data_IF_477543591714
#
_entry.id   IF_477543591714
#
_cell.length_a   1.000
_cell.length_b   1.000
_cell.length_c   1.000
_cell.angle_alpha   90.00
_cell.angle_beta   90.00
_cell.angle_gamma   90.00
#
_symmetry.space_group_name_H-M   'P 1'
#
loop_
_entity.id
_entity.type
_entity.pdbx_description
1 polymer ?
#
# COMPACT_ATOMS: atom_id res chain seq x y z
N UNK A 1 -1.29 -24.18 -18.67
CA UNK A 1 -1.38 -24.02 -17.72
C UNK A 1 -1.74 -22.71 -17.12
N UNK A 2 -2.98 -22.70 -16.49
CA UNK A 2 -3.46 -21.07 -15.84
C UNK A 2 -2.38 -20.92 -14.58
N UNK A 3 -1.24 -20.33 -14.98
CA UNK A 3 -0.25 -19.82 -13.92
C UNK A 3 -1.47 -18.72 -12.79
N UNK A 4 -1.21 -19.34 -11.38
CA UNK A 4 -2.19 -18.56 -10.35
C UNK A 4 -1.74 -17.09 -10.43
N UNK A 5 -2.24 -15.64 -11.07
CA UNK A 5 -1.96 -14.57 -11.08
C UNK A 5 -1.50 -13.87 -9.89
N UNK A 6 -2.49 -14.74 -8.72
CA UNK A 6 -2.35 -14.18 -7.66
C UNK A 6 -1.32 -15.04 -6.24
N UNK A 7 0.17 -15.57 -6.86
CA UNK A 7 1.04 -15.59 -5.68
C UNK A 7 1.84 -14.77 -5.50
N UNK A 8 2.33 -14.37 -4.41
CA UNK A 8 3.16 -13.70 -3.78
C UNK A 8 4.25 -14.96 -3.47
N UNK A 9 5.88 -14.43 -3.92
CA UNK A 9 6.76 -15.25 -3.54
C UNK A 9 7.47 -14.13 -2.53
N UNK A 10 7.78 -15.16 -1.44
CA UNK A 10 8.40 -14.55 -0.20
C UNK A 10 9.87 -15.34 0.27
N UNK A 11 10.49 -13.99 0.30
CA UNK A 11 12.07 -14.55 0.70
C UNK A 11 12.38 -13.73 2.39
N UNK A 12 12.72 -14.54 2.74
CA UNK A 12 12.86 -14.09 4.47
C UNK A 12 14.65 -13.65 4.89
N UNK A 13 14.94 -13.26 4.70
CA UNK A 13 16.30 -12.93 5.02
C UNK A 13 16.73 -12.06 6.63
N UNK A 14 18.03 -12.57 7.03
CA UNK A 14 18.59 -11.64 8.14
C UNK A 14 19.86 -11.19 7.57
N UNK A 15 20.44 -9.88 8.28
CA UNK A 15 21.94 -9.47 8.19
C UNK A 15 21.43 -8.08 8.58
N UNK A 16 22.61 -7.23 8.30
CA UNK A 16 22.66 -6.20 8.33
C UNK A 16 23.28 -5.32 7.34
N UNK A 17 23.04 -3.88 7.23
CA UNK A 17 23.48 -3.12 6.56
C UNK A 17 24.92 -2.63 7.09
N UNK A 18 25.97 -1.78 6.39
CA UNK A 18 27.03 -1.34 7.35
C UNK A 18 26.25 0.12 8.11
N UNK A 19 25.71 0.91 7.30
CA UNK A 19 25.10 1.88 7.48
C UNK A 19 24.15 2.08 9.04
N UNK A 20 23.52 0.46 9.35
CA UNK A 20 22.58 -0.10 10.48
C UNK A 20 23.35 -0.25 11.81
N UNK A 21 22.85 0.09 12.92
CA UNK A 21 23.49 -0.91 14.11
C UNK A 21 23.53 -1.99 14.64
N UNK A 22 22.24 -3.03 13.54
CA UNK A 22 22.03 -3.72 14.48
C UNK A 22 21.12 -4.79 13.13
N UNK A 23 21.02 -5.96 13.49
CA UNK A 23 20.63 -6.98 12.67
C UNK A 23 18.88 -6.81 12.56
N UNK A 24 18.85 -7.20 11.42
CA UNK A 24 17.42 -6.89 10.47
C UNK A 24 17.13 -7.67 10.03
N UNK A 25 15.46 -8.81 10.16
CA UNK A 25 14.47 -9.06 9.28
C UNK A 25 14.23 -8.16 8.36
N UNK A 26 14.93 -9.27 6.96
CA UNK A 26 13.66 -8.07 5.79
C UNK A 26 13.22 -9.50 5.08
N UNK A 27 11.71 -8.88 4.82
CA UNK A 27 10.63 -9.69 4.77
C UNK A 27 10.85 -9.53 3.19
N UNK A 28 10.92 -10.05 1.71
CA UNK A 28 11.02 -9.63 0.35
C UNK A 28 9.83 -10.45 -0.21
N UNK A 29 8.74 -9.36 -0.71
CA UNK A 29 7.61 -10.01 -1.65
C UNK A 29 7.48 -9.57 -2.79
N UNK A 30 7.40 -10.77 -3.60
CA UNK A 30 7.74 -10.22 -5.18
C UNK A 30 6.17 -10.87 -5.63
N UNK A 31 5.55 -9.71 -6.11
CA UNK A 31 4.17 -10.08 -6.71
C UNK A 31 4.64 -10.44 -8.50
N UNK A 32 3.10 -11.18 -8.61
CA UNK A 32 3.18 -11.39 -10.32
C UNK A 32 3.29 -10.19 -11.44
N UNK A 33 3.20 -8.61 -10.96
CA UNK A 33 3.32 -7.67 -12.02
C UNK A 33 5.29 -7.00 -11.61
N UNK A 34 5.70 -7.75 -10.83
CA UNK A 34 7.22 -7.14 -10.76
C UNK A 34 7.89 -6.28 -9.40
N UNK A 35 6.48 -5.93 -9.00
CA UNK A 35 6.54 -5.30 -7.96
C UNK A 35 7.21 -5.90 -6.66
N UNK A 36 7.96 -4.89 -5.61
CA UNK A 36 8.80 -5.83 -4.91
C UNK A 36 8.55 -5.16 -3.31
N UNK A 37 7.72 -5.81 -2.41
CA UNK A 37 7.26 -4.76 -1.17
C UNK A 37 8.90 -5.44 0.08
N UNK A 38 9.43 -4.72 0.70
CA UNK A 38 10.31 -4.80 1.71
C UNK A 38 9.82 -4.77 2.37
N UNK A 39 9.50 -5.10 3.98
CA UNK A 39 9.40 -5.00 5.07
C UNK A 39 10.60 -5.31 6.01
N UNK A 40 11.30 -4.01 7.01
CA UNK A 40 12.25 -4.44 7.42
C UNK A 40 12.18 -4.13 9.11
N UNK A 41 12.48 -5.22 10.07
CA UNK A 41 12.34 -5.17 11.25
C UNK A 41 13.43 -5.75 12.00
N UNK A 42 13.64 -4.78 13.30
CA UNK A 42 14.77 -5.14 13.74
C UNK A 42 14.70 -6.04 14.72
N UNK A 43 16.39 -6.94 14.76
CA UNK A 43 16.19 -8.45 15.10
C UNK A 43 16.16 -8.33 17.02
N UNK A 44 15.07 -8.48 17.63
CA UNK A 44 14.72 -8.28 18.87
C UNK A 44 15.74 -9.10 19.59
N UNK A 45 16.98 -9.02 20.41
CA UNK A 45 17.82 -9.62 21.13
C UNK A 45 17.59 -9.82 22.62
N UNK A 46 16.25 -9.48 22.99
CA UNK A 46 15.42 -9.75 23.90
C UNK A 46 15.45 -11.41 23.94
N UNK A 47 15.80 -11.96 25.10
CA UNK A 47 14.98 -13.41 25.51
C UNK A 47 13.49 -12.74 25.52
N UNK A 48 12.68 -13.37 24.84
CA UNK A 48 11.38 -13.71 25.04
C UNK A 48 10.78 -14.84 26.37
N UNK A 49 10.45 -14.10 27.14
CA UNK A 49 9.68 -14.56 28.25
C UNK A 49 8.29 -13.93 27.65
N UNK A 50 7.56 -15.13 27.95
CA UNK A 50 6.36 -15.41 27.59
C UNK A 50 5.81 -15.33 26.17
N UNK A 51 5.67 -16.24 25.42
CA UNK A 51 4.40 -16.88 24.74
C UNK A 51 3.42 -17.58 26.04
N UNK A 52 2.38 -16.65 26.31
CA UNK A 52 1.29 -17.46 26.80
C UNK A 52 -0.06 -17.19 26.26
N UNK A 53 -1.00 -18.30 25.39
CA UNK A 53 -1.99 -17.74 24.88
C UNK A 53 -2.82 -16.77 25.60
N UNK A 54 -3.86 -15.67 24.86
CA UNK A 54 -5.00 -15.20 25.66
C UNK A 54 -5.76 -15.45 26.51
N UNK A 55 -5.89 -15.54 27.72
CA UNK A 55 -6.81 -15.90 28.79
C UNK A 55 -7.86 -14.50 28.27
N UNK A 56 -9.07 -15.01 28.02
CA UNK A 56 -10.32 -13.96 27.81
C UNK A 56 -10.43 -13.41 29.57
N UNK A 57 -10.51 -12.41 29.42
CA UNK A 57 -10.95 -11.30 30.70
C UNK A 57 -12.27 -10.70 30.36
N UNK A 58 -12.94 -11.54 30.61
CA UNK A 58 -14.51 -10.76 30.83
C UNK A 58 -14.98 -9.39 31.41
N UNK A 59 -15.62 -8.61 30.54
CA UNK A 59 -15.38 -7.24 30.83
C UNK A 59 -17.06 -7.23 31.83
N UNK A 60 -17.27 -7.41 32.75
CA UNK A 60 -18.31 -7.33 34.09
C UNK A 60 -18.45 -5.64 34.95
N UNK A 61 -19.45 -5.51 34.73
CA UNK A 61 -19.86 -4.07 35.56
C UNK A 61 -19.23 -3.62 36.75
N UNK A 62 -18.37 -2.31 37.31
CA UNK A 62 -18.56 -2.00 38.23
C UNK A 62 -18.78 -0.36 37.48
N UNK A 63 -20.05 0.36 37.93
CA UNK A 63 -20.82 1.42 38.28
C UNK A 63 -19.63 2.11 39.30
N UNK A 64 -19.46 3.49 39.52
CA UNK A 64 -19.95 4.38 40.11
C UNK A 64 -20.34 5.46 39.90
N UNK A 65 -21.33 6.08 40.58
CA UNK A 65 -22.45 6.92 40.55
C UNK A 65 -21.99 8.44 41.32
N UNK A 66 -22.35 9.50 40.59
CA UNK A 66 -22.97 10.58 41.63
C UNK A 66 -21.45 11.65 41.77
N UNK A 67 -22.11 13.03 41.86
CA UNK A 67 -23.36 13.75 42.27
C UNK A 67 -22.73 15.39 41.66
N UNK A 68 -23.84 16.03 41.17
CA UNK A 68 -23.47 17.53 40.91
C UNK A 68 -24.02 18.15 42.46
N UNK A 69 -24.24 19.26 43.26
CA UNK A 69 -24.68 19.83 43.94
C UNK A 69 -24.02 21.43 43.86
N UNK A 70 -24.56 22.61 44.27
CA UNK A 70 -24.67 23.57 44.17
C UNK A 70 -24.31 24.01 45.12
N UNK A 71 -23.43 25.86 45.75
CA UNK A 71 -24.13 26.73 46.16
C UNK A 71 -23.11 27.44 46.89
N UNK A 72 -22.59 28.59 46.17
CA UNK A 72 -22.42 29.93 46.82
C UNK A 72 -21.98 30.86 47.69
N UNK A 73 -21.36 31.74 47.19
CA UNK A 73 -20.61 33.31 48.29
C UNK A 73 -20.18 33.54 49.22
N UNK A 74 -18.68 34.08 49.04
CA UNK A 74 -18.89 35.61 49.39
C UNK A 74 -17.71 36.26 48.73
N UNK A 75 -17.80 37.45 48.20
CA UNK A 75 -17.89 38.92 47.23
C UNK A 75 -16.59 39.51 48.09
N UNK A 76 -15.69 40.19 47.46
CA UNK A 76 -15.21 41.55 47.30
C UNK A 76 -13.99 42.22 46.33
N UNK A 77 -13.89 42.80 45.05
CA UNK A 77 -13.68 43.62 45.02
C UNK A 77 -12.15 43.84 45.57
N UNK A 78 -11.15 44.49 44.45
CA UNK A 78 -10.48 45.56 43.28
C UNK A 78 -9.26 44.86 43.04
N UNK A 79 -8.77 44.71 41.88
CA UNK A 79 -8.21 45.99 41.11
C UNK A 79 -7.64 45.29 39.68
N UNK A 80 -7.37 46.11 38.50
CA UNK A 80 -6.97 46.02 37.56
C UNK A 80 -5.39 45.59 36.78
N UNK A 81 -5.20 45.04 36.12
CA UNK A 81 -4.58 44.86 34.68
C UNK A 81 -3.40 44.44 35.14
N UNK A 82 -2.98 43.06 33.63
CA UNK A 82 -1.95 43.46 32.85
C UNK A 82 -0.56 42.56 33.23
N UNK A 83 -0.14 41.34 32.93
CA UNK A 83 0.75 40.90 32.25
C UNK A 83 0.68 39.12 32.39
N UNK A 84 0.83 38.49 31.03
CA UNK A 84 1.35 37.60 30.66
C UNK A 84 1.16 36.23 31.80
N UNK A 85 0.52 35.36 31.71
CA UNK A 85 0.48 34.13 32.08
C UNK A 85 0.77 33.49 30.70
N UNK A 86 2.04 32.68 30.81
CA UNK A 86 2.51 31.53 30.20
C UNK A 86 1.43 30.76 29.94
N UNK A 87 1.01 29.84 29.44
CA UNK A 87 -0.06 29.00 28.67
C UNK A 87 1.20 28.01 28.82
N UNK A 88 1.12 27.04 30.19
CA UNK A 88 2.35 25.71 30.21
C UNK A 88 1.43 24.68 29.56
N UNK A 89 1.68 24.59 28.22
CA UNK A 89 1.63 23.50 27.27
C UNK A 89 1.74 22.04 28.18
N UNK A 90 0.52 21.39 28.32
CA UNK A 90 0.39 20.04 29.11
C UNK A 90 1.72 19.43 28.12
N UNK A 91 2.79 18.31 28.83
CA UNK A 91 3.49 17.51 28.00
C UNK A 91 2.66 15.81 27.85
N UNK A 92 2.30 16.05 27.09
CA UNK A 92 1.28 14.92 25.80
C UNK A 92 3.02 14.36 25.40
N UNK A 93 2.93 12.85 26.18
CA UNK A 93 3.79 12.01 25.94
C UNK A 93 4.83 11.89 25.11
N UNK A 94 5.92 12.29 25.48
CA UNK A 94 7.54 12.47 24.64
C UNK A 94 7.80 10.82 24.77
N UNK A 95 6.89 9.91 23.99
CA UNK A 95 7.68 8.83 24.24
C UNK A 95 8.88 8.65 23.13
N UNK A 96 10.25 8.22 23.84
CA UNK A 96 11.50 8.57 23.22
C UNK A 96 11.49 8.47 21.58
N UNK A 97 11.39 9.30 20.83
CA UNK A 97 11.92 9.54 19.42
C UNK A 97 13.50 9.62 19.17
N UNK A 98 14.34 8.69 19.86
CA UNK A 98 15.81 8.98 19.32
C UNK A 98 15.81 7.46 18.10
N UNK A 99 14.82 6.79 18.75
CA UNK A 99 14.95 5.63 17.60
C UNK A 99 14.67 6.34 15.92
N UNK A 100 16.06 5.90 14.87
CA UNK A 100 15.58 6.37 13.31
C UNK A 100 14.61 5.15 12.88
N UNK A 101 13.92 5.81 12.28
CA UNK A 101 12.55 4.99 11.37
C UNK A 101 13.11 4.87 10.03
N UNK A 102 12.43 3.34 9.71
CA UNK A 102 13.62 2.98 8.73
C UNK A 102 12.15 2.33 7.89
N UNK A 103 12.10 2.61 6.18
CA UNK A 103 10.99 1.89 5.43
C UNK A 103 12.08 2.34 3.86
N UNK A 104 11.57 0.64 3.31
CA UNK A 104 11.80 0.44 1.84
C UNK A 104 10.66 0.62 1.29
N UNK A 105 10.84 1.27 0.21
CA UNK A 105 10.09 1.69 -0.87
C UNK A 105 10.80 1.82 -2.42
N UNK A 106 9.83 1.75 -3.87
CA UNK A 106 10.24 2.11 -4.84
C UNK A 106 11.13 0.52 -5.48
N UNK A 107 10.35 -0.36 -5.23
CA UNK A 107 11.04 -1.84 -5.26
C UNK A 107 10.19 -2.49 -6.42
N UNK A 108 11.64 -3.08 -7.26
CA UNK A 108 11.08 -3.62 -8.24
C UNK A 108 12.15 -5.11 -8.61
N UNK A 109 11.39 -6.35 -8.90
CA UNK A 109 12.17 -8.02 -8.86
C UNK A 109 12.22 -7.84 -10.47
N UNK A 110 13.03 -8.50 -11.00
CA UNK A 110 13.04 -9.08 -12.54
C UNK A 110 14.00 -10.77 -11.97
N UNK A 111 12.67 -11.20 -13.02
CA UNK A 111 13.29 -12.29 -12.54
C UNK A 111 14.87 -13.30 -13.71
N UNK A 112 15.77 -13.67 -13.26
CA UNK A 112 16.87 -14.11 -14.35
C UNK A 112 16.54 -15.01 -15.23
N UNK A 113 16.89 -14.89 -16.59
CA UNK A 113 16.03 -15.97 -17.27
C UNK A 113 17.66 -17.21 -16.76
N UNK A 114 17.53 -18.64 -16.52
CA UNK A 114 18.31 -19.23 -16.67
C UNK A 114 19.27 -19.51 -17.64
N UNK A 115 20.34 -19.62 -18.20
CA UNK A 115 21.39 -19.94 -19.18
C UNK A 115 20.81 -21.18 -20.63
N UNK A 116 20.37 -20.72 -21.72
CA UNK A 116 19.75 -21.77 -22.44
C UNK A 116 20.66 -23.21 -22.12
N UNK A 117 19.26 -24.19 -21.74
CA UNK A 117 19.85 -25.68 -22.02
C UNK A 117 19.62 -25.78 -20.07
N UNK A 118 19.21 -25.30 -19.10
CA UNK A 118 19.48 -25.83 -17.81
C UNK A 118 17.60 -24.71 -17.59
N UNK A 119 16.51 -25.09 -17.73
CA UNK A 119 15.40 -24.41 -17.55
C UNK A 119 14.72 -25.22 -16.16
N UNK A 120 15.41 -26.70 -15.90
CA UNK A 120 14.37 -27.54 -14.98
C UNK A 120 14.98 -27.53 -13.80
N UNK A 121 16.42 -27.14 -13.84
CA UNK A 121 17.35 -27.34 -12.08
C UNK A 121 17.79 -26.38 -11.70
N UNK A 122 17.88 -24.97 -12.06
CA UNK A 122 18.19 -23.71 -11.55
C UNK A 122 16.64 -23.42 -10.14
N UNK A 123 17.04 -23.25 -9.46
CA UNK A 123 16.51 -22.35 -8.42
C UNK A 123 16.36 -20.50 -8.91
N UNK A 124 15.44 -20.17 -8.81
CA UNK A 124 14.69 -19.01 -9.40
C UNK A 124 15.73 -17.89 -8.78
N UNK A 125 15.72 -16.91 -9.65
CA UNK A 125 16.99 -15.89 -9.49
C UNK A 125 16.23 -14.69 -9.45
N UNK A 126 16.20 -13.53 -8.68
CA UNK A 126 15.86 -12.41 -8.81
C UNK A 126 16.92 -11.52 -8.82
N UNK A 127 17.10 -10.22 -10.05
CA UNK A 127 17.75 -9.27 -9.69
C UNK A 127 16.89 -7.79 -9.03
N UNK A 128 16.89 -7.90 -7.93
CA UNK A 128 15.95 -6.61 -7.15
C UNK A 128 16.63 -5.29 -7.40
N UNK A 129 15.74 -4.44 -7.32
CA UNK A 129 15.71 -2.88 -6.72
C UNK A 129 14.77 -2.91 -5.76
N UNK A 130 15.68 -1.46 -5.12
CA UNK A 130 14.73 -0.86 -3.98
C UNK A 130 15.55 0.43 -3.45
N UNK A 131 14.71 1.33 -2.80
CA UNK A 131 15.12 2.25 -1.92
C UNK A 131 14.73 1.90 -0.39
N UNK A 132 16.04 2.57 0.21
CA UNK A 132 15.51 2.39 1.91
C UNK A 132 15.91 3.91 2.11
N UNK A 133 14.53 4.54 2.94
CA UNK A 133 14.65 5.72 3.29
C UNK A 133 14.67 5.44 5.01
N UNK A 134 15.86 6.27 5.97
CA UNK A 134 15.85 6.33 7.19
C UNK A 134 15.73 7.80 7.47
N UNK A 135 15.23 7.53 8.46
CA UNK A 135 14.78 9.24 9.14
C UNK A 135 14.59 9.24 10.58
N UNK A 136 14.45 10.67 11.30
CA UNK A 136 14.59 11.11 12.82
C UNK A 136 14.62 12.13 13.14
N UNK A 137 14.80 12.29 14.59
CA UNK A 137 15.18 13.47 15.22
C UNK A 137 16.71 13.72 15.66
N UNK A 138 17.03 14.75 15.32
CA UNK A 138 18.65 14.59 15.71
C UNK A 138 18.92 16.19 16.02
N UNK A 139 19.90 16.31 16.88
CA UNK A 139 20.34 17.54 17.30
C UNK A 139 20.33 18.90 16.76
N UNK A 140 20.31 18.30 14.80
CA UNK A 140 19.40 19.92 14.56
C UNK A 140 18.28 19.94 13.79
N UNK A 141 17.81 19.08 14.34
CA UNK A 141 16.05 18.89 13.79
C UNK A 141 15.77 17.31 13.39
N UNK A 142 14.96 17.38 11.71
CA UNK A 142 14.39 16.34 11.13
C UNK A 142 16.22 15.92 10.48
N UNK A 143 16.39 14.69 10.58
CA UNK A 143 17.22 14.52 8.90
C UNK A 143 16.53 13.30 8.73
N UNK A 144 16.98 12.88 7.51
CA UNK A 144 16.59 11.67 6.10
C UNK A 144 17.70 11.61 5.41
N UNK A 145 17.91 10.17 5.46
CA UNK A 145 19.10 9.36 4.18
C UNK A 145 18.39 8.44 3.26
N UNK A 146 18.67 8.29 2.14
CA UNK A 146 18.29 7.71 1.52
C UNK A 146 19.37 6.61 0.93
N UNK A 147 18.75 5.27 0.85
CA UNK A 147 19.82 4.24 0.09
C UNK A 147 19.46 3.60 -1.19
N UNK A 148 20.10 3.48 -2.18
CA UNK A 148 19.80 2.64 -3.40
C UNK A 148 20.43 1.21 -3.06
N UNK A 149 19.52 0.37 -3.04
CA UNK A 149 20.08 -1.23 -3.09
C UNK A 149 20.17 -2.03 -4.66
N UNK A 150 20.96 -2.25 -5.42
CA UNK A 150 20.58 -3.30 -6.11
C UNK A 150 21.66 -5.27 -5.92
N UNK A 151 20.67 -5.71 -5.73
CA UNK A 151 21.05 -7.15 -5.30
C UNK A 151 20.55 -8.18 -6.12
N UNK A 152 21.12 -9.72 -5.86
CA UNK A 152 20.53 -10.16 -6.24
C UNK A 152 20.21 -11.54 -5.42
N UNK A 153 18.94 -11.93 -5.45
CA UNK A 153 18.57 -12.72 -3.94
C UNK A 153 17.56 -13.85 -4.76
N UNK A 154 18.19 -14.98 -4.08
CA UNK A 154 17.79 -16.15 -4.48
C UNK A 154 17.60 -17.13 -3.09
N UNK A 155 16.95 -18.25 -3.09
CA UNK A 155 16.44 -19.25 -2.10
C UNK A 155 17.76 -20.02 -1.22
N UNK A 156 18.72 -19.87 -1.29
CA UNK A 156 20.15 -20.66 -0.93
C UNK A 156 21.02 -19.84 -0.71
N UNK A 157 21.08 -18.23 -1.47
CA UNK A 157 22.29 -17.34 -0.96
C UNK A 157 21.56 -16.44 -0.04
N UNK A 158 19.76 -16.05 0.15
CA UNK A 158 19.99 -14.68 0.46
C UNK A 158 19.63 -13.71 -0.14
N UNK A 159 19.85 -12.52 -0.23
CA UNK A 159 20.39 -11.61 -0.54
C UNK A 159 21.41 -10.91 -0.92
N UNK A 160 22.33 -10.78 -1.73
CA UNK A 160 23.45 -10.33 -1.60
C UNK A 160 24.00 -9.33 -2.90
N UNK A 161 24.11 -8.02 -2.93
CA UNK A 161 24.53 -6.93 -3.37
C UNK A 161 25.55 -5.79 -3.24
N UNK A 162 24.87 -4.45 -3.77
CA UNK A 162 25.59 -3.12 -3.34
C UNK A 162 24.69 -2.43 -3.17
N UNK A 163 24.94 -0.97 -2.57
CA UNK A 163 24.24 0.00 -1.72
C UNK A 163 24.86 1.05 -1.67
N UNK A 164 24.14 2.10 -2.08
CA UNK A 164 24.62 3.50 -2.06
C UNK A 164 24.34 4.56 -2.16
N UNK A 165 24.52 5.67 -1.10
CA UNK A 165 23.42 7.04 -0.55
C UNK A 165 23.48 7.67 -1.76
N UNK A 166 22.24 8.08 -1.67
CA UNK A 166 21.78 8.78 -3.29
C UNK A 166 22.32 10.47 -3.60
N UNK A 167 23.26 10.52 -2.08
CA UNK A 167 23.76 11.83 -2.04
C UNK A 167 25.40 11.53 -2.24
N UNK A 168 25.86 10.33 -2.65
CA UNK A 168 27.19 10.03 -2.69
C UNK A 168 27.24 9.53 -4.18
N UNK A 169 28.58 9.10 -4.37
CA UNK A 169 29.13 9.14 -5.67
C UNK A 169 28.60 7.63 -5.65
N UNK A 170 28.83 7.08 -7.17
CA UNK A 170 28.75 5.47 -7.44
C UNK A 170 29.80 4.50 -7.11
N UNK A 171 30.98 5.81 -7.11
CA UNK A 171 32.20 4.59 -6.56
C UNK A 171 32.28 4.61 -5.37
N UNK A 172 31.30 5.13 -4.41
CA UNK A 172 31.03 4.81 -2.51
C UNK A 172 30.28 3.29 -2.65
N UNK A 173 29.82 2.89 -3.35
CA UNK A 173 29.07 1.69 -3.37
C UNK A 173 29.55 0.47 -2.41
N UNK A 174 29.56 0.03 -1.39
CA UNK A 174 29.07 -0.69 -0.41
C UNK A 174 28.54 -2.14 -0.89
N UNK A 175 29.40 -3.37 -0.33
CA UNK A 175 28.77 -4.75 -0.66
C UNK A 175 27.92 -4.87 0.52
N UNK A 176 26.81 -5.82 0.54
CA UNK A 176 26.41 -6.65 2.05
C UNK A 176 25.34 -7.62 1.56
N UNK A 177 25.39 -8.55 2.35
CA UNK A 177 25.10 -9.94 2.15
C UNK A 177 23.93 -10.38 3.77
N UNK A 178 23.07 -11.04 2.79
CA UNK A 178 21.88 -10.80 4.24
C UNK A 178 21.82 -12.34 3.67
N UNK A 179 21.33 -13.15 4.85
CA UNK A 179 21.52 -15.02 5.01
C UNK A 179 19.62 -15.16 5.38
N UNK A 180 19.73 -16.26 3.99
CA UNK A 180 18.24 -16.98 4.05
C UNK A 180 17.94 -17.10 5.11
N UNK A 181 16.53 -17.48 5.36
CA UNK A 181 15.47 -17.47 6.90
C UNK A 181 14.73 -19.03 6.36
N UNK A 182 13.99 -18.15 5.09
CA UNK A 182 12.68 -19.04 4.68
C UNK A 182 12.61 -18.55 3.37
N UNK A 183 11.95 -19.30 2.88
CA UNK A 183 11.32 -19.13 1.35
C UNK A 183 10.00 -19.82 1.31
N UNK A 184 8.52 -19.17 1.31
CA UNK A 184 7.54 -19.68 0.47
C UNK A 184 6.78 -18.79 -0.15
N UNK A 185 5.99 -19.46 -0.66
CA UNK A 185 4.44 -19.02 -1.54
C UNK A 185 3.45 -18.72 -1.12
N UNK A 186 3.04 -17.85 -1.39
CA UNK A 186 1.63 -17.33 -0.29
C UNK A 186 0.43 -16.84 -1.20
N UNK A 187 -0.69 -17.27 -1.14
CA UNK A 187 -2.03 -16.69 -2.19
C UNK A 187 -2.15 -15.29 -1.92
N UNK A 188 -2.28 -13.74 -2.89
CA UNK A 188 -2.53 -12.98 -2.72
C UNK A 188 -4.18 -12.22 -2.78
N UNK A 189 -4.68 -12.76 -1.37
CA UNK A 189 -6.02 -12.69 -0.41
C UNK A 189 -6.48 -10.91 -1.52
N UNK A 190 -5.99 -9.93 -1.17
CA UNK A 190 -6.46 -9.07 -1.48
C UNK A 190 -5.30 -7.89 -2.41
N UNK A 191 -5.09 -8.06 -3.89
CA UNK A 191 -4.24 -7.30 -4.67
C UNK A 191 -5.28 -6.08 -4.85
N UNK A 192 -3.96 -4.32 -4.34
CA UNK A 192 -4.97 -3.18 -5.11
C UNK A 192 -5.24 -2.94 -6.09
N UNK A 193 -4.72 -3.81 -7.27
CA UNK A 193 -4.59 -3.48 -8.73
C UNK A 193 -5.55 -4.73 -9.58
N UNK A 194 -6.34 -4.81 -9.99
CA UNK A 194 -6.89 -3.41 -10.86
C UNK A 194 -7.85 -2.45 -9.67
N UNK A 195 -7.28 -1.30 -9.58
CA UNK A 195 -8.70 -0.51 -8.86
C UNK A 195 -10.46 -0.85 -9.34
N UNK A 196 -10.86 -1.25 -8.13
CA UNK A 196 -12.42 -1.84 -8.25
C UNK A 196 -13.43 -0.01 -7.35
N UNK A 197 -14.47 -0.17 -7.49
CA UNK A 197 -15.23 0.44 -6.59
C UNK A 197 -15.26 0.16 -5.28
N UNK A 198 -15.23 0.86 -3.87
CA UNK A 198 -14.99 0.45 -2.31
C UNK A 198 -14.54 0.96 -1.61
N UNK A 199 -14.32 0.82 -0.49
CA UNK A 199 -13.38 1.51 0.56
C UNK A 199 -11.72 0.76 0.83
N UNK A 200 -11.17 1.65 0.79
CA UNK A 200 -9.35 0.84 0.72
C UNK A 200 -8.97 1.79 2.07
N UNK A 201 -8.23 1.21 2.92
CA UNK A 201 -7.26 1.79 3.69
C UNK A 201 -5.91 1.26 3.20
N UNK A 202 -5.06 2.69 3.58
CA UNK A 202 -3.64 2.54 2.88
C UNK A 202 -3.25 3.20 3.71
N UNK A 203 -1.84 2.76 3.84
CA UNK A 203 -0.88 3.48 4.79
C UNK A 203 0.41 3.71 4.33
N UNK A 204 1.70 4.30 4.42
CA UNK A 204 2.83 3.98 4.12
C UNK A 204 2.98 5.86 4.39
N UNK A 205 4.15 5.93 3.05
CA UNK A 205 4.85 7.31 3.36
C UNK A 205 4.70 8.54 2.29
N UNK A 206 5.17 9.36 2.09
CA UNK A 206 5.39 10.61 1.34
C UNK A 206 7.18 11.00 1.29
N UNK A 207 7.57 11.50 0.42
CA UNK A 207 8.88 11.74 0.65
C UNK A 207 8.65 12.94 -0.55
N UNK A 208 9.12 14.45 0.10
CA UNK A 208 9.31 15.47 -0.35
C UNK A 208 10.97 15.28 -1.45
N UNK A 209 10.90 15.82 -1.94
CA UNK A 209 12.37 16.10 -3.15
C UNK A 209 13.62 16.53 -2.10
N UNK A 210 13.48 17.28 -1.12
CA UNK A 210 14.13 17.59 -0.10
C UNK A 210 14.29 16.45 0.93
N UNK A 211 13.92 15.45 0.54
CA UNK A 211 13.98 13.92 1.08
C UNK A 211 13.50 14.02 2.67
N UNK A 212 12.10 15.06 3.16
CA UNK A 212 11.38 15.26 3.77
C UNK A 212 10.86 13.79 4.13
N UNK A 213 10.19 12.89 5.17
CA UNK A 213 9.53 12.19 5.41
C UNK A 213 8.29 12.11 5.85
N UNK A 214 7.07 12.13 5.80
CA UNK A 214 5.62 12.21 6.24
C UNK A 214 5.12 10.75 6.08
N UNK A 215 4.97 10.11 7.22
CA UNK A 215 4.33 9.18 7.03
C UNK A 215 2.72 9.21 7.14
N UNK A 216 1.60 8.64 6.36
CA UNK A 216 0.22 8.80 6.13
C UNK A 216 -0.80 7.49 6.13
N UNK A 217 -1.97 7.80 6.74
CA UNK A 217 -2.71 6.74 6.84
C UNK A 217 -4.11 7.54 6.08
N UNK A 218 -4.52 7.04 4.40
CA UNK A 218 -5.69 7.00 3.78
C UNK A 218 -6.70 6.57 3.94
N UNK A 219 -7.38 7.10 4.10
CA UNK A 219 -8.56 6.16 4.09
C UNK A 219 -9.29 6.80 2.35
N UNK A 220 -9.81 6.08 1.60
CA UNK A 220 -10.51 6.05 0.18
C UNK A 220 -11.64 5.27 0.11
N UNK A 221 -12.73 5.90 -0.95
CA UNK A 221 -14.17 5.86 -1.28
C UNK A 221 -14.06 5.82 -2.73
N UNK A 222 -13.58 4.38 -3.57
CA UNK A 222 -14.02 4.45 -4.82
C UNK A 222 -15.23 4.31 -5.17
N UNK A 223 -15.76 5.06 -6.18
CA UNK A 223 -17.66 5.69 -6.18
C UNK A 223 -17.23 4.64 -8.04
N UNK A 224 -18.52 3.96 -8.49
CA UNK A 224 -18.74 3.63 -9.86
C UNK A 224 -18.54 3.98 -11.03
N UNK A 225 -18.66 5.06 -10.73
CA UNK A 225 -19.15 6.26 -11.70
C UNK A 225 -17.67 7.09 -12.01
N UNK A 226 -16.61 6.78 -11.24
CA UNK A 226 -15.34 7.43 -11.57
C UNK A 226 -14.25 8.31 -10.74
N UNK A 227 -15.44 9.18 -9.46
CA UNK A 227 -14.95 9.76 -7.94
C UNK A 227 -14.80 9.28 -7.30
N UNK A 228 -13.73 9.60 -6.78
CA UNK A 228 -13.38 9.06 -5.49
C UNK A 228 -13.41 10.39 -4.15
N UNK A 229 -13.43 9.95 -2.94
CA UNK A 229 -13.44 10.78 -1.87
C UNK A 229 -12.75 10.26 -0.78
N UNK A 230 -12.11 10.75 0.35
CA UNK A 230 -11.87 9.92 1.44
C UNK A 230 -11.10 10.84 1.95
N UNK A 231 -9.77 10.90 2.94
CA UNK A 231 -9.55 11.37 4.03
C UNK A 231 -7.69 10.70 4.34
N UNK A 232 -6.92 11.68 4.75
CA UNK A 232 -5.09 11.45 4.98
C UNK A 232 -5.08 12.20 6.06
N UNK A 233 -4.33 11.27 6.97
CA UNK A 233 -3.84 12.17 7.55
C UNK A 233 -2.16 11.20 7.87
N UNK A 234 -1.29 12.95 8.22
CA UNK A 234 0.27 12.46 8.81
C UNK A 234 0.05 12.15 10.05
N UNK A 235 0.92 11.35 10.23
CA UNK A 235 1.54 10.63 11.71
C UNK A 235 2.24 11.36 12.19
N UNK A 236 2.57 11.60 13.79
CA UNK A 236 1.42 11.41 14.27
C UNK A 236 0.29 12.00 14.37
N UNK A 237 0.36 12.80 13.73
CA UNK A 237 -0.62 14.26 13.72
C UNK A 237 -2.05 13.92 14.06
N UNK A 238 -3.06 14.66 14.68
CA UNK A 238 -4.54 13.84 14.40
C UNK A 238 -5.51 14.32 13.73
N UNK A 239 -4.46 15.71 12.34
CA UNK A 239 -4.83 16.51 11.65
C UNK A 239 -5.87 15.64 10.39
N UNK A 240 -6.62 15.24 10.50
CA UNK A 240 -7.59 14.53 8.95
C UNK A 240 -8.15 15.28 8.54
N UNK A 241 -7.42 15.35 7.16
CA UNK A 241 -7.39 16.23 5.74
C UNK A 241 -8.37 15.95 4.58
N UNK A 242 -9.30 16.29 4.31
CA UNK A 242 -10.19 15.81 3.54
C UNK A 242 -9.52 15.71 1.98
N UNK A 243 -10.09 14.60 1.14
CA UNK A 243 -9.62 14.78 -0.22
C UNK A 243 -10.36 14.19 -0.89
N UNK A 244 -10.51 14.70 -2.06
CA UNK A 244 -11.92 14.22 -3.43
C UNK A 244 -11.05 14.38 -5.13
N UNK A 245 -11.39 13.74 -5.74
CA UNK A 245 -10.70 13.45 -6.65
C UNK A 245 -11.38 12.26 -7.87
N UNK A 246 -10.42 11.59 -8.69
CA UNK A 246 -10.56 10.79 -10.35
C UNK A 246 -9.72 9.81 -9.71
N UNK A 247 -10.71 8.36 -9.64
CA UNK A 247 -9.87 7.50 -10.43
C UNK A 247 -10.38 6.44 -11.43
N UNK A 248 -9.58 5.55 -11.91
CA UNK A 248 -9.88 4.89 -13.36
C UNK A 248 -9.26 3.07 -12.42
N UNK A 249 -9.00 2.11 -13.41
CA UNK A 249 -9.00 1.07 -13.32
C UNK A 249 -6.86 1.44 -13.12
N UNK A 250 -6.30 1.75 -13.47
CA UNK A 250 -4.98 2.01 -13.78
C UNK A 250 -4.67 3.05 -12.89
N UNK A 251 -5.21 4.02 -12.14
CA UNK A 251 -4.93 5.18 -11.83
C UNK A 251 -5.75 5.81 -11.20
N UNK A 252 -5.55 6.67 -9.74
CA UNK A 252 -6.02 7.79 -9.39
C UNK A 252 -5.24 8.87 -9.38
N UNK A 253 -6.19 10.35 -9.03
CA UNK A 253 -6.04 11.63 -8.77
C UNK A 253 -6.57 12.27 -7.94
N UNK A 254 -6.08 12.90 -7.06
CA UNK A 254 -6.58 13.89 -5.72
C UNK A 254 -6.27 15.13 -5.47
N UNK A 255 -7.03 16.00 -5.17
CA UNK A 255 -6.63 16.95 -4.01
C UNK A 255 -6.58 16.66 -2.91
N UNK A 256 -5.51 17.47 -1.95
CA UNK A 256 -6.29 17.03 -0.92
C UNK A 256 -5.46 18.67 0.06
N UNK A 257 -6.72 19.19 0.88
CA UNK A 257 -6.64 20.07 1.43
C UNK A 257 -5.88 19.99 2.89
N UNK A 258 -4.97 20.67 3.35
CA UNK A 258 -3.93 20.93 4.23
C UNK A 258 -4.00 22.21 4.67
N UNK A 259 -4.35 22.28 6.04
CA UNK A 259 -4.48 23.54 7.25
C UNK A 259 -3.69 24.19 7.77
N UNK A 260 -2.60 25.23 8.09
CA UNK A 260 -1.58 25.08 8.29
C UNK A 260 -1.73 27.00 9.41
N UNK A 261 -1.89 27.32 10.64
CA UNK A 261 -1.94 28.08 11.04
C UNK A 261 -2.86 29.10 10.49
N UNK A 262 -3.76 28.51 10.06
CA UNK A 262 -4.92 29.46 9.75
C UNK A 262 -4.98 29.25 8.08
N UNK A 263 -4.00 28.61 7.56
CA UNK A 263 -4.28 28.96 5.72
C UNK A 263 -3.65 27.84 5.17
N UNK A 264 -4.89 27.62 4.26
CA UNK A 264 -5.18 26.47 3.65
C UNK A 264 -3.81 26.27 2.52
N UNK A 265 -3.42 25.35 2.50
CA UNK A 265 -2.65 24.42 1.44
C UNK A 265 -3.05 23.44 0.51
N UNK A 266 -3.31 23.23 -0.88
CA UNK A 266 -3.63 22.15 -1.78
C UNK A 266 -2.51 21.53 -2.17
N UNK A 267 -2.68 20.38 -2.43
CA UNK A 267 -1.69 19.28 -2.77
C UNK A 267 -2.54 18.82 -4.23
N UNK A 268 -1.88 18.17 -5.33
CA UNK A 268 -1.99 17.65 -6.15
C UNK A 268 -1.76 16.22 -5.86
N UNK A 269 -1.91 15.18 -5.96
CA UNK A 269 -2.07 13.43 -6.13
C UNK A 269 -1.77 12.78 -6.71
N UNK A 270 -1.20 12.22 -7.56
CA UNK A 270 -0.86 11.09 -8.67
C UNK A 270 -0.52 9.71 -8.11
N UNK A 271 -1.65 8.85 -8.10
CA UNK A 271 -0.84 7.42 -7.57
C UNK A 271 -1.81 6.43 -8.84
N UNK A 272 -0.18 5.53 -8.91
CA UNK A 272 -0.96 4.24 -9.20
C UNK A 272 -0.74 2.91 -8.78
N UNK A 273 -1.33 2.25 -9.34
CA UNK A 273 -2.10 0.66 -8.15
C UNK A 273 -0.86 -0.33 -9.15
N UNK A 274 -0.40 -0.76 -8.27
CA UNK A 274 0.67 -2.12 -8.23
C UNK A 274 -0.42 -3.28 -7.28
N UNK A 275 -0.02 -4.57 -7.73
CA UNK A 275 0.14 -5.43 -6.69
C UNK A 275 -0.01 -5.70 -5.06
N UNK A 276 1.40 -4.68 -5.08
CA UNK A 276 2.41 -4.36 -3.56
C UNK A 276 1.88 -2.92 -3.07
N UNK A 277 0.60 -2.02 -3.53
CA UNK A 277 0.15 -0.76 -2.92
C UNK A 277 0.33 0.09 -4.47
N UNK A 278 -0.29 1.52 -3.51
CA UNK A 278 -0.13 2.87 -4.84
C UNK A 278 1.51 3.05 -4.60
N UNK A 279 2.09 3.78 -5.89
CA UNK A 279 3.13 4.61 -6.02
C UNK A 279 2.59 5.53 -6.58
N UNK A 280 3.07 6.91 -6.51
CA UNK A 280 3.21 8.00 -7.51
C UNK A 280 3.83 9.03 -6.89
N UNK A 281 3.64 10.59 -7.53
CA UNK A 281 3.85 11.86 -6.89
C UNK A 281 2.87 12.86 -6.17
N UNK A 282 3.16 13.36 -5.62
CA UNK A 282 2.21 14.68 -5.44
C UNK A 282 3.56 16.10 -5.36
N UNK A 283 2.41 16.99 -5.68
CA UNK A 283 2.70 18.37 -5.82
C UNK A 283 1.99 19.71 -4.91
N UNK A 284 2.39 20.84 -4.22
CA UNK A 284 1.64 22.18 -4.30
C UNK A 284 0.96 22.31 -5.52
N UNK A 285 -0.45 22.44 -5.51
CA UNK A 285 -1.40 22.95 -7.11
C UNK A 285 -0.92 24.33 -7.11
N UNK A 286 -0.43 25.41 -6.34
CA UNK A 286 0.00 26.66 -7.15
C UNK A 286 1.69 26.66 -7.48
N UNK A 287 2.10 25.16 -7.28
CA UNK A 287 3.48 25.40 -7.44
C UNK A 287 3.77 26.10 -9.33
N UNK A 288 3.02 26.19 -10.08
CA UNK A 288 3.40 25.97 -10.96
C UNK A 288 3.18 27.67 -11.58
N UNK A 289 2.65 28.17 -10.89
CA UNK A 289 2.11 30.06 -10.45
C UNK A 289 3.39 30.44 -9.67
N UNK A 290 3.56 29.80 -8.62
CA UNK A 290 4.51 30.15 -7.94
C UNK A 290 6.43 30.25 -8.03
N UNK A 291 6.23 28.85 -8.70
CA UNK A 291 7.74 28.42 -9.21
C UNK A 291 8.56 29.19 -9.91
N UNK A 292 8.34 30.24 -10.23
CA UNK A 292 9.42 31.50 -10.54
C UNK A 292 10.07 32.31 -9.77
N UNK A 293 9.27 32.50 -8.52
CA UNK A 293 9.64 33.58 -7.26
C UNK A 293 9.93 32.06 -5.56
N UNK A 294 10.04 31.30 -6.19
CA UNK A 294 10.11 30.31 -4.83
C UNK A 294 11.87 30.13 -4.87
N UNK A 295 13.16 30.07 -4.01
CA UNK A 295 14.25 29.68 -3.51
C UNK A 295 13.73 27.79 -4.16
N UNK A 296 15.01 27.40 -4.59
CA UNK A 296 15.14 25.73 -4.87
C UNK A 296 14.92 24.95 -3.76
N UNK A 297 15.31 25.62 -2.51
CA UNK A 297 15.01 25.00 -1.03
C UNK A 297 13.37 24.20 -1.02
N UNK A 298 13.00 25.66 -1.08
CA UNK A 298 11.25 25.82 -1.18
C UNK A 298 10.75 24.80 -2.11
N UNK A 299 10.46 25.48 -3.24
CA UNK A 299 10.37 23.90 -4.34
C UNK A 299 10.42 23.17 -4.12
N UNK A 300 11.64 22.23 -3.67
CA UNK A 300 11.98 21.02 -3.45
C UNK A 300 11.05 20.34 -2.15
N UNK A 301 10.61 21.30 -1.45
CA UNK A 301 9.92 21.18 -0.66
C UNK A 301 8.12 20.56 -0.70
N UNK A 302 7.56 21.30 -1.78
CA UNK A 302 6.42 21.45 -2.35
C UNK A 302 6.51 20.56 -3.45
N UNK A 303 7.28 19.03 -3.70
CA UNK A 303 6.83 18.08 -4.27
C UNK A 303 7.41 16.97 -3.72
N UNK A 304 6.74 15.73 -4.70
CA UNK A 304 7.61 14.84 -4.25
C UNK A 304 7.05 13.30 -4.41
N UNK A 305 7.35 12.28 -3.78
CA UNK A 305 6.90 10.71 -3.99
C UNK A 305 6.02 9.94 -3.13
N UNK A 306 4.81 9.31 -3.19
CA UNK A 306 4.15 8.80 -2.66
C UNK A 306 4.06 7.06 -2.89
N UNK A 307 4.04 6.51 -1.60
CA UNK A 307 4.40 4.59 -1.76
C UNK A 307 3.45 4.12 -0.45
N UNK A 308 2.46 4.17 -0.83
CA UNK A 308 1.43 3.27 0.20
C UNK A 308 1.04 1.93 -0.01
N UNK A 309 1.04 1.16 0.89
CA UNK A 309 0.34 -0.28 0.79
C UNK A 309 -0.90 -0.34 1.22
N UNK A 310 -1.19 -1.28 0.85
CA UNK A 310 -2.86 -1.73 0.75
C UNK A 310 -3.40 -1.98 2.41
N UNK A 311 -3.72 -1.85 3.29
CA UNK A 311 -4.17 -2.32 4.32
C UNK A 311 -5.27 -3.22 4.90
N UNK A 312 -6.23 -2.65 4.16
CA UNK A 312 -7.91 -2.85 3.95
C UNK A 312 -8.47 -2.51 2.47
N UNK A 313 -8.94 -3.62 1.92
CA UNK A 313 -9.81 -3.49 0.84
C UNK A 313 -11.32 -3.70 1.23
N UNK A 314 -12.32 -3.16 1.24
CA UNK A 314 -14.26 -3.39 1.25
C UNK A 314 -14.41 -2.86 -0.49
N UNK A 315 -14.56 -4.18 -1.29
CA UNK A 315 -14.87 -3.69 -2.89
C UNK A 315 -16.46 -4.21 -2.61
N UNK A 316 -17.26 -3.09 -3.68
CA UNK A 316 -18.66 -2.82 -3.72
C UNK A 316 -18.91 -3.16 -5.23
N UNK A 317 -19.60 -4.58 -5.39
CA UNK A 317 -19.49 -4.82 -6.91
C UNK A 317 -20.76 -4.32 -7.97
N UNK A 318 -19.90 -3.91 -8.94
CA UNK A 318 -20.46 -3.39 -10.01
C UNK A 318 -20.14 -4.25 -11.72
N UNK A 319 -21.48 -3.61 -12.17
CA UNK A 319 -21.61 -4.35 -13.66
C UNK A 319 -20.21 -4.34 -14.36
N UNK A 320 -19.81 -2.68 -14.05
CA UNK A 320 -18.18 -2.72 -15.04
C UNK A 320 -17.15 -3.54 -14.65
N UNK A 321 -17.06 -3.84 -13.21
CA UNK A 321 -15.95 -4.29 -12.07
C UNK A 321 -16.03 -5.56 -11.92
N UNK A 322 -17.57 -6.72 -12.31
CA UNK A 322 -17.57 -7.73 -11.95
C UNK A 322 -16.31 -8.83 -12.23
N UNK A 323 -15.85 -8.31 -13.29
CA UNK A 323 -14.70 -9.54 -13.83
C UNK A 323 -13.07 -9.38 -12.84
N UNK A 324 -13.07 -8.26 -12.07
CA UNK A 324 -11.98 -8.55 -11.29
C UNK A 324 -12.20 -8.57 -10.15
N UNK A 325 -13.47 -9.27 -9.71
CA UNK A 325 -13.31 -10.25 -7.94
C UNK A 325 -12.62 -11.42 -8.23
N UNK A 326 -12.48 -12.34 -7.12
CA UNK A 326 -11.63 -13.20 -6.89
C UNK A 326 -12.65 -14.42 -7.37
N UNK A 327 -11.77 -14.87 -8.32
CA UNK A 327 -12.41 -16.25 -8.97
C UNK A 327 -13.28 -17.33 -8.49
N UNK A 328 -13.01 -17.72 -7.04
CA UNK A 328 -14.09 -18.36 -6.60
C UNK A 328 -15.71 -17.44 -6.16
N UNK A 329 -15.47 -16.33 -5.73
CA UNK A 329 -16.24 -15.54 -5.63
C UNK A 329 -17.20 -15.62 -7.19
N UNK A 330 -16.68 -15.64 -7.84
CA UNK A 330 -17.24 -15.43 -9.53
C UNK A 330 -18.14 -16.76 -9.54
N UNK A 331 -17.47 -17.31 -9.54
CA UNK A 331 -18.04 -18.59 -9.61
C UNK A 331 -19.09 -19.23 -8.86
N UNK A 332 -19.20 -18.85 -7.62
CA UNK A 332 -19.89 -19.28 -6.41
C UNK A 332 -21.26 -18.56 -6.69
N UNK A 333 -21.22 -17.01 -7.08
CA UNK A 333 -22.47 -16.05 -7.73
C UNK A 333 -22.81 -16.99 -8.89
N UNK A 334 -21.82 -17.41 -9.76
CA UNK A 334 -23.03 -18.18 -11.12
C UNK A 334 -23.30 -19.35 -11.03
N UNK A 335 -22.50 -20.56 -9.99
CA UNK A 335 -23.39 -20.99 -9.13
C UNK A 335 -25.02 -21.30 -8.44
N UNK A 336 -24.89 -20.03 -7.72
CA UNK A 336 -26.40 -19.99 -7.38
C UNK A 336 -27.20 -19.30 -8.45
N UNK A 337 -26.66 -18.48 -9.33
CA UNK A 337 -27.74 -18.22 -9.95
C UNK A 337 -27.95 -19.25 -11.38
N UNK A 338 -27.23 -20.12 -11.68
CA UNK A 338 -27.48 -21.28 -12.44
C UNK A 338 -28.59 -22.32 -11.71
N UNK A 339 -28.30 -22.30 -10.35
CA UNK A 339 -29.36 -23.61 -9.74
C UNK A 339 -30.69 -22.19 -9.37
N UNK A 340 -30.50 -21.27 -9.44
CA UNK A 340 -31.93 -20.35 -8.84
C UNK A 340 -32.46 -20.22 -10.25
N UNK A 341 -32.01 -21.09 -11.51
CA UNK A 341 -32.87 -20.94 -12.29
C UNK A 341 -33.54 -22.41 -12.94
N UNK A 342 -32.45 -23.31 -12.51
CA UNK A 342 -33.18 -24.64 -12.80
C UNK A 342 -34.30 -24.86 -11.33
N UNK A 343 -34.41 -24.15 -10.13
CA UNK A 343 -35.32 -24.73 -9.37
C UNK A 343 -36.64 -23.64 -9.98
N UNK A 344 -36.96 -23.03 -10.57
CA UNK A 344 -37.88 -21.74 -10.87
C UNK A 344 -37.60 -20.64 -9.67
N UNK A 345 -36.52 -20.39 -8.47
CA UNK A 345 -36.66 -19.58 -7.60
C UNK A 345 -36.38 -18.38 -7.82
N UNK A 346 -36.27 -18.11 -9.13
CA UNK A 346 -35.89 -16.52 -9.46
C UNK A 346 -37.07 -16.53 -10.67
N UNK A 347 -37.90 -15.57 -10.55
CA UNK A 347 -38.82 -15.03 -11.60
C UNK A 347 -38.24 -14.65 -12.83
N UNK A 348 -38.70 -15.24 -14.10
CA UNK A 348 -38.02 -15.03 -15.66
C UNK A 348 -37.79 -13.80 -15.82
N UNK A 349 -38.82 -13.13 -15.44
CA UNK A 349 -38.20 -11.90 -15.47
C UNK A 349 -37.63 -11.05 -15.28
N UNK A 350 -36.72 -11.10 -13.58
CA UNK A 350 -35.59 -10.81 -13.03
C UNK A 350 -34.50 -11.33 -13.69
N UNK A 351 -34.60 -12.55 -14.46
CA UNK A 351 -33.13 -12.73 -15.39
C UNK A 351 -32.62 -11.63 -16.05
N UNK A 352 -33.51 -10.82 -16.71
CA UNK A 352 -32.85 -9.83 -17.66
C UNK A 352 -32.43 -8.88 -16.73
N UNK A 353 -32.69 -8.34 -15.47
CA UNK A 353 -32.40 -7.25 -14.75
C UNK A 353 -31.00 -7.51 -14.31
N UNK A 354 -30.70 -9.07 -13.65
CA UNK A 354 -29.44 -9.99 -13.44
C UNK A 354 -28.22 -10.29 -14.51
N UNK A 355 -28.77 -10.41 -15.97
CA UNK A 355 -27.79 -10.64 -17.16
C UNK A 355 -27.28 -9.25 -16.90
N UNK A 356 -28.73 -7.95 -17.38
CA UNK A 356 -27.68 -6.48 -17.30
C UNK A 356 -26.86 -6.14 -16.49
N UNK A 357 -27.35 -6.63 -15.09
CA UNK A 357 -26.41 -6.27 -14.15
C UNK A 357 -24.51 -6.99 -13.62
N UNK A 358 -25.02 -8.62 -14.10
CA UNK A 358 -23.85 -9.10 -14.22
C UNK A 358 -22.58 -8.85 -15.08
N UNK A 359 -23.69 -7.92 -16.44
CA UNK A 359 -23.31 -8.32 -18.14
C UNK A 359 -23.30 -9.29 -18.69
N UNK A 360 -23.50 -9.31 -20.33
CA UNK A 360 -24.07 -10.72 -20.41
C UNK A 360 -22.92 -11.65 -20.66
N UNK A 361 -21.27 -11.33 -20.73
CA UNK A 361 -19.93 -11.86 -21.19
C UNK A 361 -19.69 -12.38 -19.66
N UNK A 362 -20.46 -12.48 -18.33
CA UNK A 362 -20.21 -13.09 -17.46
C UNK A 362 -20.45 -14.44 -17.56
N UNK A 363 -21.22 -14.63 -18.43
CA UNK A 363 -22.31 -15.93 -18.81
C UNK A 363 -21.46 -16.74 -19.63
N UNK A 364 -20.53 -16.20 -20.88
CA UNK A 364 -20.04 -16.44 -21.34
C UNK A 364 -18.55 -17.00 -21.42
N UNK A 365 -18.91 -18.39 -21.10
CA UNK A 365 -17.62 -19.46 -20.44
C UNK A 365 -16.14 -19.16 -21.42
N UNK A 366 -14.95 -19.14 -21.07
CA UNK A 366 -14.14 -19.53 -21.58
C UNK A 366 -14.07 -20.85 -22.59
N UNK A 367 -15.16 -21.82 -22.43
CA UNK A 367 -15.45 -23.32 -22.72
C UNK A 367 -16.21 -22.66 -24.20
N UNK A 368 -16.55 -21.45 -24.31
CA UNK A 368 -17.21 -21.12 -25.80
C UNK A 368 -16.32 -20.54 -26.26
N UNK A 369 -15.09 -19.88 -26.08
CA UNK A 369 -13.62 -19.53 -27.22
C UNK A 369 -13.27 -20.59 -27.40
N UNK A 370 -12.88 -21.74 -26.34
CA UNK A 370 -12.25 -22.91 -26.88
C UNK A 370 -12.47 -23.91 -27.80
N UNK A 371 -14.21 -23.85 -27.50
CA UNK A 371 -15.13 -24.47 -28.61
C UNK A 371 -15.09 -23.97 -30.22
N UNK A 372 -15.04 -22.02 -29.95
CA UNK A 372 -14.40 -21.64 -30.98
C UNK A 372 -13.67 -21.27 -31.71
N UNK A 373 -12.50 -21.91 -30.83
CA UNK A 373 -10.86 -22.04 -31.49
C UNK A 373 -11.00 -23.72 -31.94
N UNK A 374 -11.75 -24.57 -31.54
CA UNK A 374 -11.58 -25.69 -32.18
C UNK A 374 -12.13 -26.10 -33.63
N UNK A 375 -13.32 -24.93 -33.67
CA UNK A 375 -14.07 -24.81 -34.74
C UNK A 375 -13.07 -23.84 -36.04
N UNK A 376 -12.29 -23.28 -35.92
CA UNK A 376 -11.63 -22.87 -36.91
C UNK A 376 -10.58 -23.18 -37.24
N UNK A 377 -9.94 -24.58 -36.30
CA UNK A 377 -9.39 -25.71 -36.90
C UNK A 377 -9.40 -26.67 -37.81
N UNK A 378 -10.98 -26.99 -38.10
CA UNK A 378 -11.58 -27.87 -38.49
C UNK A 378 -12.14 -27.51 -39.99
N UNK A 379 -11.85 -26.63 -40.79
CA UNK A 379 -12.64 -25.57 -41.59
C UNK A 379 -11.57 -25.76 -42.54
N UNK A 380 -9.96 -26.10 -42.76
CA UNK A 380 -8.93 -26.27 -43.48
C UNK A 380 -8.72 -27.52 -44.07
N UNK A 381 -9.48 -28.17 -44.12
CA UNK A 381 -9.11 -30.09 -44.71
C UNK A 381 -10.57 -30.50 -45.26
N UNK A 382 -11.19 -29.88 -46.06
CA UNK A 382 -12.41 -30.63 -47.36
C UNK A 382 -11.99 -29.80 -48.35
N UNK A 383 -11.20 -30.09 -49.36
CA UNK A 383 -10.70 -30.01 -50.50
C UNK A 383 -10.06 -31.40 -51.32
N UNK A 384 -10.25 -32.41 -51.40
CA UNK A 384 -10.05 -33.46 -51.96
C UNK A 384 -10.98 -33.70 -53.54
N UNK A 385 -10.49 -33.57 -54.39
CA UNK A 385 -10.92 -33.60 -56.10
C UNK A 385 -11.95 -35.02 -55.96
N UNK A 386 -12.66 -35.70 -56.88
CA UNK A 386 -12.86 -36.22 -58.32
C UNK A 386 -13.73 -35.63 -58.61
N UNK A 387 -14.19 -35.98 -60.19
CA UNK A 387 -12.74 -35.90 -61.02
C UNK A 387 -12.80 -34.83 -62.10
#
# INVERSE_FOLDING_TARGET
MAGNADVVEIFECEGSFSFLREAHRFVFRIHSDSSLRVDIKPVSTAPSILEQPPVAIDHDEISVRGTIEDIDDVMEEEEYQNARESITEDPEEEEEETVAKLLAYDGRALAERPPEGQMDTQPMCYMVHFKIVQWGRGAQGMWSQIVKCIARLTRQQGLSGRFVDIRENVDDAQEFVLQPIAHRLEALDNPLHPLTPGHYELQGITIAENTFVYECAINLTLQPNGMMSGTSRELPFTQECPLAGMWTRSGLNYLLEYEMHGNKHTYIYFGTPFRSGLQGTWQNSELRVLGGNLDARTSQAERGILEFHLVKAVRVWSEAYHKDYPAAFRECVKLLLLASHQDEILPSHLWSSIVSYCGYNWFRSDLQNSLAASESKHSDNEFTNVP
#
